data_IF_627954445850
#
_entry.id   IF_627954445850
#
_cell.length_a   1.000
_cell.length_b   1.000
_cell.length_c   1.000
_cell.angle_alpha   90.00
_cell.angle_beta   90.00
_cell.angle_gamma   90.00
#
_symmetry.space_group_name_H-M   'P 1'
#
loop_
_entity.id
_entity.type
_entity.pdbx_description
1 polymer ?
#
# COMPACT_ATOMS: atom_id res chain seq x y z
N UNK A 1 20.97 15.15 5.84
CA UNK A 1 19.12 15.12 6.38
C UNK A 1 18.58 16.23 6.35
N UNK A 2 17.52 15.93 5.76
CA UNK A 2 16.45 16.86 5.19
C UNK A 2 15.10 17.09 6.83
N UNK A 3 14.67 17.96 7.59
CA UNK A 3 13.33 18.23 8.25
C UNK A 3 11.97 18.09 7.60
N UNK A 4 11.42 16.90 7.26
CA UNK A 4 10.18 17.31 7.33
C UNK A 4 9.03 17.24 7.75
N UNK A 5 9.05 16.81 9.24
CA UNK A 5 8.22 16.69 9.90
C UNK A 5 8.61 15.43 10.77
N UNK A 6 6.90 15.07 11.59
CA UNK A 6 6.42 13.88 11.29
C UNK A 6 6.17 12.73 10.01
N UNK A 7 7.07 12.51 9.12
CA UNK A 7 7.38 11.86 8.36
C UNK A 7 6.90 10.35 8.35
N UNK A 8 5.74 9.57 7.48
CA UNK A 8 5.24 8.38 7.58
C UNK A 8 6.07 7.39 6.29
N UNK A 9 5.80 8.67 5.09
CA UNK A 9 6.30 7.82 3.93
C UNK A 9 6.65 8.74 2.69
N UNK A 10 7.40 8.34 1.90
CA UNK A 10 7.51 9.84 0.90
C UNK A 10 7.19 8.82 -0.81
N UNK A 11 7.58 9.87 -1.62
CA UNK A 11 7.63 8.72 -3.03
C UNK A 11 8.64 9.56 -3.66
N UNK A 12 9.04 9.24 -5.09
CA UNK A 12 10.00 10.67 -5.88
C UNK A 12 8.79 10.00 -7.04
N UNK A 13 8.86 11.78 -7.85
CA UNK A 13 8.27 12.11 -8.62
C UNK A 13 8.64 11.07 -10.11
N UNK A 14 7.95 11.05 -10.67
CA UNK A 14 8.26 9.66 -12.32
C UNK A 14 9.55 10.06 -12.90
N UNK A 15 9.55 11.43 -12.95
CA UNK A 15 11.34 11.70 -13.96
C UNK A 15 12.09 11.96 -12.66
N UNK A 16 11.98 11.29 -11.60
CA UNK A 16 13.48 11.29 -10.41
C UNK A 16 13.63 12.98 -9.97
N UNK A 17 12.98 13.93 -10.35
CA UNK A 17 13.62 15.27 -10.10
C UNK A 17 13.15 15.70 -8.82
N UNK A 18 11.73 15.40 -7.96
CA UNK A 18 11.38 15.71 -6.52
C UNK A 18 11.34 14.61 -5.59
N UNK A 19 11.28 14.48 -4.54
CA UNK A 19 11.41 13.65 -3.35
C UNK A 19 9.80 14.28 -2.62
N UNK A 20 8.85 13.64 -2.53
CA UNK A 20 7.55 14.63 -1.87
C UNK A 20 7.63 13.38 -0.24
N UNK A 21 6.94 14.08 0.55
CA UNK A 21 7.11 13.53 1.98
C UNK A 21 5.97 13.61 2.86
N UNK A 22 5.13 12.69 3.04
CA UNK A 22 4.12 12.73 3.69
C UNK A 22 4.19 13.19 4.93
N UNK A 23 3.50 13.99 5.81
CA UNK A 23 3.35 14.19 7.07
C UNK A 23 2.08 14.11 7.83
N UNK A 24 2.27 13.01 9.27
CA UNK A 24 1.38 12.84 9.79
C UNK A 24 0.75 14.05 10.63
N UNK A 25 2.17 14.78 11.26
CA UNK A 25 1.73 15.40 12.12
C UNK A 25 2.99 16.73 11.20
N UNK A 26 2.78 17.82 11.33
CA UNK A 26 1.80 18.51 11.14
C UNK A 26 0.65 19.03 10.47
N UNK A 27 0.70 17.45 9.43
CA UNK A 27 -0.30 17.13 8.10
C UNK A 27 0.34 18.09 7.32
N UNK A 28 0.21 17.78 6.12
CA UNK A 28 0.88 18.04 4.75
C UNK A 28 1.73 17.77 4.19
N UNK A 29 2.13 18.12 2.67
CA UNK A 29 3.48 17.35 2.16
C UNK A 29 4.47 18.21 1.58
N UNK A 30 5.47 17.71 1.77
CA UNK A 30 7.11 18.55 1.53
C UNK A 30 7.47 17.92 0.32
N UNK A 31 7.89 18.94 -0.73
CA UNK A 31 8.64 18.74 -2.02
C UNK A 31 10.14 19.12 -1.66
N UNK A 32 10.79 18.23 -2.22
CA UNK A 32 12.25 18.55 -2.16
C UNK A 32 12.57 18.41 -3.63
N UNK A 33 13.85 18.94 -3.72
CA UNK A 33 14.47 18.92 -4.98
C UNK A 33 15.16 17.19 -4.14
N UNK A 34 15.21 16.30 -5.80
CA UNK A 34 15.73 14.73 -5.23
C UNK A 34 17.38 14.83 -5.41
N UNK A 35 18.46 16.24 -5.96
CA UNK A 35 19.33 15.67 -5.94
C UNK A 35 20.05 17.19 -4.81
N UNK A 36 19.87 18.25 -4.73
CA UNK A 36 20.37 19.13 -3.48
C UNK A 36 19.65 18.59 -2.15
N UNK A 37 18.16 18.70 -2.30
CA UNK A 37 17.44 17.98 -1.25
C UNK A 37 16.84 19.13 -0.23
N UNK A 38 17.14 19.97 -1.09
CA UNK A 38 16.37 21.36 -0.74
C UNK A 38 15.04 21.41 -0.63
N UNK A 39 14.23 22.30 -0.06
CA UNK A 39 12.90 22.29 0.28
C UNK A 39 12.38 22.70 -0.84
N UNK A 40 11.65 22.95 -1.96
CA UNK A 40 11.40 23.54 -2.84
C UNK A 40 9.48 23.66 -2.80
N UNK A 41 8.93 23.23 -2.12
CA UNK A 41 7.48 23.22 -1.49
C UNK A 41 6.90 22.99 -0.46
N UNK A 42 6.02 23.88 0.34
CA UNK A 42 5.51 22.98 1.71
C UNK A 42 3.97 23.51 1.31
N UNK A 43 3.10 22.28 1.23
CA UNK A 43 1.65 22.17 1.06
C UNK A 43 0.96 21.72 2.12
N UNK A 44 0.29 22.70 2.98
CA UNK A 44 -0.54 22.20 4.39
C UNK A 44 -1.41 21.48 3.93
N UNK A 45 -2.01 20.16 4.96
CA UNK A 45 -3.13 19.57 4.34
C UNK A 45 -4.04 20.13 5.88
N UNK A 46 -4.71 21.50 5.30
CA UNK A 46 -5.50 22.11 6.40
C UNK A 46 -6.95 22.55 4.95
N UNK A 47 -8.22 22.46 5.74
CA UNK A 47 -9.54 22.26 5.60
C UNK A 47 -9.80 23.42 5.34
N UNK A 48 -10.90 23.94 4.61
CA UNK A 48 -11.62 25.49 4.89
C UNK A 48 -11.76 26.38 5.99
N UNK A 49 -11.98 25.44 7.12
CA UNK A 49 -12.20 25.56 8.65
C UNK A 49 -11.19 25.60 9.40
N UNK A 50 -10.14 25.30 8.55
CA UNK A 50 -8.05 25.60 9.33
C UNK A 50 -8.46 24.13 9.88
N UNK A 51 -9.09 23.34 10.02
CA UNK A 51 -8.65 21.81 10.29
C UNK A 51 -7.50 21.13 9.97
N UNK A 52 -6.83 20.71 10.20
CA UNK A 52 -5.43 20.19 10.03
C UNK A 52 -5.63 18.77 9.95
N UNK A 53 -5.23 18.42 8.84
CA UNK A 53 -5.24 16.41 9.17
C UNK A 53 -4.05 15.99 7.95
N UNK A 54 -4.07 14.74 9.23
CA UNK A 54 -2.92 13.70 8.15
C UNK A 54 -3.29 13.78 7.43
N UNK A 55 -1.78 13.62 6.47
CA UNK A 55 -1.66 13.24 5.05
C UNK A 55 -1.08 11.39 4.91
N UNK A 56 -1.51 10.74 4.54
CA UNK A 56 -1.56 9.40 4.18
C UNK A 56 -2.11 8.84 3.03
N UNK A 57 -1.13 7.60 2.72
CA UNK A 57 -1.74 6.96 1.28
C UNK A 57 -1.34 7.83 0.17
N UNK A 58 0.28 8.03 0.31
CA UNK A 58 0.95 9.32 -1.03
C UNK A 58 1.36 8.14 -1.99
N UNK A 59 1.24 8.40 -3.38
CA UNK A 59 1.96 7.77 -4.32
C UNK A 59 2.09 8.85 -5.38
N UNK A 60 3.25 8.97 -6.03
CA UNK A 60 3.36 9.43 -7.47
C UNK A 60 2.58 8.82 -8.58
N UNK A 61 2.26 9.81 -9.74
CA UNK A 61 1.66 9.87 -10.42
C UNK A 61 2.43 10.36 -11.53
N UNK A 62 1.65 10.07 -13.15
CA UNK A 62 2.72 10.86 -14.08
C UNK A 62 3.01 12.18 -13.77
N UNK A 63 4.73 13.00 -14.41
CA UNK A 63 4.44 13.94 -14.26
C UNK A 63 5.65 14.27 -13.02
N UNK A 64 4.70 15.65 -12.17
CA UNK A 64 5.26 16.07 -11.38
C UNK A 64 4.03 16.10 -10.01
N UNK A 65 2.95 15.40 -10.53
CA UNK A 65 1.86 14.89 -9.58
C UNK A 65 1.75 13.73 -8.92
N UNK A 66 1.47 14.05 -7.40
CA UNK A 66 1.29 13.31 -5.98
C UNK A 66 -0.40 12.91 -5.85
N UNK A 67 -0.59 12.19 -5.52
CA UNK A 67 -1.68 11.67 -4.96
C UNK A 67 -1.87 11.08 -3.54
N UNK A 68 -2.34 11.47 -2.61
CA UNK A 68 -2.77 11.38 -0.92
C UNK A 68 -4.12 11.56 -0.76
N UNK A 69 -4.18 10.98 0.84
CA UNK A 69 -5.47 10.87 1.33
C UNK A 69 -5.27 11.91 2.44
N UNK A 70 -6.63 12.54 3.00
CA UNK A 70 -6.46 13.48 4.43
C UNK A 70 -7.35 12.93 5.61
N UNK A 71 -6.50 12.60 6.21
CA UNK A 71 -7.49 11.43 7.43
C UNK A 71 -9.01 12.24 7.92
N UNK A 72 -8.55 13.58 8.34
CA UNK A 72 -9.32 13.65 9.36
C UNK A 72 -10.52 14.34 8.47
N UNK A 73 -10.21 15.22 7.42
CA UNK A 73 -10.59 15.97 6.04
C UNK A 73 -11.38 14.80 5.37
N UNK A 74 -11.27 13.98 5.19
CA UNK A 74 -12.33 13.16 4.50
C UNK A 74 -11.61 13.22 3.12
N UNK A 75 -10.68 13.93 2.47
CA UNK A 75 -10.54 13.79 1.37
C UNK A 75 -9.30 13.57 0.70
N UNK A 76 -9.73 13.41 -0.88
CA UNK A 76 -8.45 12.66 -1.31
C UNK A 76 -8.10 13.78 -2.30
N UNK A 77 -6.56 14.24 -2.33
CA UNK A 77 -5.88 15.31 -2.94
C UNK A 77 -4.99 14.98 -4.12
N UNK A 78 -5.02 15.85 -4.94
CA UNK A 78 -3.98 15.57 -6.26
C UNK A 78 -3.07 17.01 -6.19
N UNK A 79 -1.59 16.95 -6.20
CA UNK A 79 -0.97 18.45 -5.80
C UNK A 79 -0.09 17.99 -7.21
N UNK A 80 -0.17 18.87 -8.37
CA UNK A 80 0.99 19.35 -9.09
C UNK A 80 2.06 20.48 -9.01
N UNK A 81 3.03 19.58 -9.00
CA UNK A 81 4.48 20.19 -8.55
C UNK A 81 5.01 21.04 -10.14
N UNK A 82 4.45 20.50 -11.00
CA UNK A 82 5.32 20.95 -12.72
C UNK A 82 6.02 22.28 -12.64
N UNK A 83 5.58 23.23 -11.31
CA UNK A 83 6.21 24.66 -10.96
C UNK A 83 5.99 24.49 -9.25
N UNK A 84 7.12 23.86 -8.90
CA UNK A 84 7.50 24.12 -7.70
C UNK A 84 6.90 25.41 -6.60
N UNK A 85 7.12 26.21 -7.16
CA UNK A 85 6.42 27.86 -6.23
C UNK A 85 5.28 28.23 -6.62
N UNK A 86 4.31 27.50 -7.45
CA UNK A 86 2.89 27.60 -7.20
C UNK A 86 2.53 26.36 -7.55
N UNK A 87 2.53 25.09 -6.77
CA UNK A 87 1.69 23.98 -6.97
C UNK A 87 0.21 24.34 -7.02
N UNK A 88 -0.24 23.47 -7.85
CA UNK A 88 -1.39 23.57 -8.09
C UNK A 88 -2.47 21.96 -7.51
N UNK A 89 -3.53 22.34 -6.58
CA UNK A 89 -4.25 21.18 -5.79
C UNK A 89 -5.56 20.93 -6.22
N UNK A 90 -5.94 19.55 -7.04
CA UNK A 90 -7.71 19.18 -7.07
C UNK A 90 -7.62 18.44 -5.50
N UNK A 91 -9.09 18.79 -5.24
CA UNK A 91 -9.86 17.64 -3.83
C UNK A 91 -10.91 17.28 -4.60
N UNK A 92 -11.08 15.60 -3.71
CA UNK A 92 -12.17 15.20 -3.99
C UNK A 92 -12.44 14.15 -2.61
N UNK A 93 -13.86 14.30 -2.48
CA UNK A 93 -14.35 13.63 -1.82
C UNK A 93 -13.38 12.12 -1.46
N UNK A 94 -13.17 12.11 -0.24
CA UNK A 94 -12.20 10.56 0.45
C UNK A 94 -13.42 9.51 1.57
N UNK A 95 -14.39 10.08 1.48
CA UNK A 95 -14.88 9.11 2.47
C UNK A 95 -14.36 9.73 4.10
N UNK A 96 -15.01 8.14 5.04
CA UNK A 96 -15.04 8.93 6.31
C UNK A 96 -13.13 8.18 6.70
N UNK A 97 -12.22 9.27 6.89
CA UNK A 97 -10.92 8.90 7.11
C UNK A 97 -10.09 8.01 6.59
N UNK A 98 -9.95 8.48 5.14
CA UNK A 98 -9.77 7.51 4.39
C UNK A 98 -8.26 7.41 4.78
N UNK A 99 -6.96 6.18 4.40
CA UNK A 99 -5.74 6.01 5.40
C UNK A 99 -4.90 5.58 4.07
N UNK A 100 -4.40 4.59 4.72
CA UNK A 100 -3.77 4.15 3.28
C UNK A 100 -3.98 3.88 1.72
N UNK A 101 -3.16 3.74 0.34
CA UNK A 101 -3.58 3.41 -0.68
C UNK A 101 -2.54 3.19 -1.36
N UNK A 102 -2.93 3.29 -2.42
CA UNK A 102 -2.24 2.42 -3.27
C UNK A 102 -3.27 2.94 -4.92
N UNK A 103 -1.75 3.03 -5.83
CA UNK A 103 -2.18 3.34 -7.33
C UNK A 103 -2.17 1.74 -8.11
N UNK A 104 -2.80 1.43 -8.77
CA UNK A 104 -2.88 -0.01 -9.80
C UNK A 104 -2.02 0.33 -10.57
N UNK A 105 -0.99 -0.86 -10.86
CA UNK A 105 0.04 -0.94 -11.69
C UNK A 105 0.01 -0.17 -13.11
N UNK A 106 -1.49 -0.42 -13.59
CA UNK A 106 -1.65 0.41 -14.62
C UNK A 106 -1.75 2.15 -14.41
N UNK A 107 -1.40 2.47 -13.54
CA UNK A 107 -1.33 4.12 -13.24
C UNK A 107 -3.43 4.68 -13.13
N UNK A 108 -3.86 3.75 -13.33
CA UNK A 108 -5.50 4.11 -13.71
C UNK A 108 -6.11 4.65 -12.08
N UNK A 109 -6.10 3.67 -11.14
CA UNK A 109 -6.73 3.58 -10.46
C UNK A 109 -6.04 4.02 -8.88
N UNK A 110 -6.71 4.70 -8.07
CA UNK A 110 -6.20 5.44 -6.65
C UNK A 110 -7.02 5.14 -5.72
N UNK A 111 -6.64 4.11 -4.97
CA UNK A 111 -7.86 3.55 -3.73
C UNK A 111 -7.39 3.68 -2.54
N UNK A 112 -8.05 4.18 -1.58
CA UNK A 112 -8.00 4.35 -0.48
C UNK A 112 -8.95 3.66 0.46
N UNK A 113 -8.33 2.92 1.90
CA UNK A 113 -9.20 2.58 2.38
C UNK A 113 -9.61 3.07 3.60
N UNK A 114 -10.92 3.17 3.94
CA UNK A 114 -11.69 3.86 4.63
C UNK A 114 -11.37 3.55 6.41
N UNK A 115 -11.10 3.64 7.18
CA UNK A 115 -10.86 4.08 8.66
C UNK A 115 -12.33 4.09 9.31
N UNK A 116 -12.94 4.98 8.47
CA UNK A 116 -13.81 5.26 9.96
C UNK A 116 -15.83 4.83 9.22
N UNK A 117 -15.25 3.75 8.07
CA UNK A 117 -16.34 3.14 7.76
C UNK A 117 -15.89 1.95 6.63
N UNK A 118 -16.92 1.25 6.36
CA UNK A 118 -16.35 0.27 5.87
C UNK A 118 -16.71 -0.01 4.20
N UNK A 119 -16.00 -0.36 2.99
CA UNK A 119 -15.59 -0.35 1.73
C UNK A 119 -14.42 0.84 1.86
N UNK A 120 -14.45 1.13 0.23
CA UNK A 120 -13.07 1.84 -0.05
C UNK A 120 -13.03 2.89 -0.92
N UNK A 121 -12.75 3.63 -0.95
CA UNK A 121 -12.74 4.87 -2.30
C UNK A 121 -11.98 4.66 -3.29
N UNK A 122 -12.47 4.88 -4.72
CA UNK A 122 -11.94 4.86 -5.45
C UNK A 122 -11.89 6.08 -6.71
N UNK A 123 -10.75 6.51 -7.40
CA UNK A 123 -10.48 7.29 -7.91
C UNK A 123 -10.22 6.80 -9.22
N UNK A 124 -10.98 6.98 -10.56
CA UNK A 124 -10.37 6.92 -11.80
C UNK A 124 -9.46 7.75 -12.30
N UNK A 125 -7.98 7.80 -12.04
CA UNK A 125 -6.91 9.04 -12.87
C UNK A 125 -6.52 9.56 -14.17
N UNK A 126 -7.48 8.57 -14.89
CA UNK A 126 -7.54 8.48 -16.35
C UNK A 126 -9.42 9.33 -16.16
N UNK A 127 -9.79 9.58 -15.47
CA UNK A 127 -11.27 10.41 -15.52
C UNK A 127 -11.88 11.29 -14.25
N UNK A 128 -10.74 11.92 -13.76
CA UNK A 128 -10.66 13.16 -12.63
C UNK A 128 -12.42 13.86 -12.52
N UNK A 129 -12.60 13.42 -13.83
CA UNK A 129 -14.07 14.47 -13.84
C UNK A 129 -15.18 13.89 -13.10
N UNK A 130 -15.02 12.52 -13.15
CA UNK A 130 -16.10 11.45 -12.36
C UNK A 130 -16.02 11.29 -11.12
N UNK A 131 -14.84 12.22 -10.08
CA UNK A 131 -14.62 12.36 -8.71
C UNK A 131 -14.50 10.83 -8.22
N UNK A 132 -14.36 10.89 -6.91
CA UNK A 132 -14.59 9.24 -6.08
C UNK A 132 -15.15 8.53 -6.27
N UNK A 133 -15.57 7.41 -6.02
CA UNK A 133 -16.71 6.86 -5.80
C UNK A 133 -16.71 5.51 -4.64
N UNK A 134 -17.17 5.34 -4.14
CA UNK A 134 -17.05 4.02 -3.10
C UNK A 134 -17.46 2.75 -3.88
N UNK A 135 -16.46 1.90 -3.47
CA UNK A 135 -16.47 0.50 -3.59
C UNK A 135 -16.49 -0.66 -2.80
N UNK A 136 -16.59 -1.78 -2.84
CA UNK A 136 -16.80 -2.73 -1.75
C UNK A 136 -17.38 -2.33 -0.62
N UNK A 137 -18.22 -1.44 -0.70
CA UNK A 137 -19.13 -1.12 1.01
C UNK A 137 -19.40 -2.22 1.86
N UNK A 138 -18.64 -3.50 1.74
CA UNK A 138 -19.36 -4.53 2.58
C UNK A 138 -17.50 -5.08 3.46
N UNK A 139 -16.89 -4.36 2.93
CA UNK A 139 -15.45 -5.24 3.03
C UNK A 139 -14.94 -3.80 4.00
N UNK A 140 -14.97 -4.35 5.30
CA UNK A 140 -14.30 -3.79 6.46
C UNK A 140 -13.66 -4.26 7.56
N UNK A 141 -14.37 -4.12 8.97
CA UNK A 141 -14.34 -4.66 10.34
C UNK A 141 -14.85 -6.18 10.17
N UNK A 142 -15.69 -6.40 9.48
CA UNK A 142 -16.49 -7.78 10.25
C UNK A 142 -17.10 -7.86 11.38
N UNK A 143 -17.59 -8.93 11.68
CA UNK A 143 -18.50 -8.96 12.81
C UNK A 143 -17.94 -8.47 14.01
N UNK A 144 -16.61 -9.29 14.26
CA UNK A 144 -15.71 -8.61 15.68
C UNK A 144 -14.88 -7.11 15.38
N UNK A 145 -15.10 -6.48 16.80
CA UNK A 145 -14.81 -5.99 16.85
C UNK A 145 -12.47 -6.33 16.63
N UNK A 146 -12.43 -5.80 15.91
CA UNK A 146 -10.28 -5.90 15.47
C UNK A 146 -9.66 -4.93 16.65
N UNK A 147 -8.49 -5.52 16.78
CA UNK A 147 -7.51 -4.63 17.32
C UNK A 147 -6.89 -3.61 16.50
N UNK A 148 -6.17 -2.98 17.08
CA UNK A 148 -5.91 -1.59 15.91
C UNK A 148 -5.13 -1.54 14.29
N UNK A 149 -5.27 -3.15 14.20
CA UNK A 149 -4.58 -3.37 12.57
C UNK A 149 -5.40 -3.67 12.20
N UNK A 150 -6.72 -3.26 12.25
CA UNK A 150 -8.12 -3.30 11.76
C UNK A 150 -7.97 -2.66 10.28
N UNK A 151 -6.55 -1.73 9.84
CA UNK A 151 -7.08 -1.81 8.43
C UNK A 151 -6.89 -2.09 7.53
N UNK A 152 -7.52 -2.02 6.63
CA UNK A 152 -6.74 -2.82 4.84
C UNK A 152 -5.67 -1.73 4.76
N UNK A 153 -4.55 -2.87 5.16
CA UNK A 153 -3.02 -1.82 4.33
C UNK A 153 -3.28 -1.89 2.95
N UNK A 154 -3.35 -1.50 2.54
CA UNK A 154 -3.55 -1.11 0.89
C UNK A 154 -2.61 -1.21 0.05
N UNK A 155 -1.21 -1.07 0.81
CA UNK A 155 -0.20 -1.87 0.12
C UNK A 155 0.15 -3.09 0.72
N UNK A 156 -1.01 -3.86 1.38
CA UNK A 156 -0.91 -5.31 1.91
C UNK A 156 -2.20 -5.84 0.52
N UNK A 157 -2.61 -5.29 -0.39
CA UNK A 157 -3.45 -5.85 -1.06
C UNK A 157 -2.32 -5.57 -2.43
N UNK A 158 -2.79 -6.74 -3.47
CA UNK A 158 -1.73 -6.49 -4.51
C UNK A 158 -2.85 -6.94 -5.97
N UNK A 159 -2.67 -6.60 -6.92
CA UNK A 159 -3.52 -6.82 -8.43
C UNK A 159 -2.53 -7.57 -9.21
N UNK A 160 -2.89 -8.97 -9.75
CA UNK A 160 -2.82 -9.54 -10.57
C UNK A 160 -3.76 -10.36 -11.39
N UNK A 161 -3.39 -10.38 -12.90
CA UNK A 161 -4.42 -11.09 -13.71
C UNK A 161 -5.72 -10.82 -13.95
N UNK A 162 -5.60 -9.28 -13.53
CA UNK A 162 -6.90 -8.92 -13.91
C UNK A 162 -7.87 -8.65 -12.23
N UNK A 163 -7.51 -9.27 -11.55
CA UNK A 163 -7.87 -9.34 -10.17
C UNK A 163 -7.03 -8.72 -8.81
N UNK A 164 -7.84 -8.57 -8.16
CA UNK A 164 -7.58 -7.91 -6.82
C UNK A 164 -7.45 -8.73 -5.95
N UNK A 165 -6.52 -8.72 -4.99
CA UNK A 165 -6.56 -9.82 -3.79
C UNK A 165 -6.05 -8.90 -2.53
N UNK A 166 -7.25 -8.85 -1.93
CA UNK A 166 -7.38 -8.45 -0.31
C UNK A 166 -7.44 -9.17 0.77
N UNK A 167 -6.83 -8.98 1.78
CA UNK A 167 -6.77 -9.72 3.01
C UNK A 167 -8.12 -8.96 3.63
N UNK A 168 -9.64 -9.93 4.03
CA UNK A 168 -10.20 -10.05 4.78
C UNK A 168 -10.02 -9.92 5.98
N UNK A 169 -9.43 -9.36 6.81
CA UNK A 169 -8.98 -9.19 8.41
C UNK A 169 -10.17 -9.38 8.92
N UNK A 170 -10.35 -10.86 9.89
CA UNK A 170 -11.39 -10.97 10.75
C UNK A 170 -12.55 -11.91 10.18
N UNK A 171 -12.03 -12.29 8.98
CA UNK A 171 -12.76 -13.69 8.13
C UNK A 171 -12.00 -14.73 7.48
N UNK A 172 -10.78 -14.27 7.92
CA UNK A 172 -9.31 -15.71 7.23
C UNK A 172 -9.36 -15.98 5.84
N UNK A 173 -9.92 -14.89 5.34
CA UNK A 173 -10.26 -14.94 3.64
C UNK A 173 -9.53 -14.29 2.82
N UNK A 174 -9.12 -13.99 1.82
CA UNK A 174 -8.66 -13.22 0.92
C UNK A 174 -9.86 -13.26 0.37
N UNK A 175 -10.36 -11.28 -0.44
CA UNK A 175 -11.01 -11.35 -1.25
C UNK A 175 -10.18 -11.70 -2.65
N UNK A 176 -11.07 -12.12 -3.44
CA UNK A 176 -10.40 -12.10 -4.81
C UNK A 176 -11.68 -10.91 -5.52
N UNK A 177 -11.09 -9.87 -6.30
CA UNK A 177 -12.11 -8.51 -7.06
C UNK A 177 -11.53 -8.14 -7.83
N UNK A 178 -12.06 -8.56 -9.13
CA UNK A 178 -12.48 -7.92 -10.61
C UNK A 178 -12.05 -6.48 -10.99
N UNK A 179 -10.93 -6.47 -11.38
CA UNK A 179 -10.32 -4.91 -11.34
C UNK A 179 -11.45 -4.08 -12.48
N UNK A 180 -12.48 -4.37 -13.02
CA UNK A 180 -12.60 -3.68 -14.62
C UNK A 180 -14.07 -3.31 -13.44
N UNK A 181 -14.98 -4.17 -12.72
CA UNK A 181 -15.96 -4.08 -12.33
C UNK A 181 -15.79 -3.32 -10.84
N UNK A 182 -15.09 -3.55 -9.93
CA UNK A 182 -14.37 -3.46 -8.78
C UNK A 182 -15.83 -4.13 -7.76
N UNK A 183 -16.15 -5.38 -8.29
CA UNK A 183 -16.78 -6.10 -7.47
C UNK A 183 -16.32 -7.42 -6.88
N UNK A 184 -16.17 -7.80 -5.99
CA UNK A 184 -15.73 -9.37 -5.22
C UNK A 184 -16.56 -10.65 -6.49
N UNK A 185 -15.51 -11.14 -6.72
CA UNK A 185 -16.16 -12.79 -7.84
C UNK A 185 -15.39 -13.67 -7.28
N UNK A 186 -14.48 -13.80 -5.73
CA UNK A 186 -14.29 -14.95 -5.05
C UNK A 186 -13.91 -14.61 -3.58
N UNK A 187 -13.99 -15.85 -3.00
CA UNK A 187 -12.99 -15.87 -1.70
C UNK A 187 -12.37 -17.12 -1.31
N UNK A 188 -10.96 -16.73 -0.90
CA UNK A 188 -10.29 -17.91 -0.49
C UNK A 188 -10.09 -18.13 0.79
N UNK A 189 -10.39 -19.32 1.39
CA UNK A 189 -10.02 -19.73 2.49
C UNK A 189 -8.92 -19.23 3.21
N UNK A 190 -8.48 -18.80 3.91
CA UNK A 190 -6.69 -18.79 4.62
C UNK A 190 -6.64 -19.52 6.26
N UNK A 191 -5.10 -20.12 6.54
CA UNK A 191 -5.17 -20.12 8.14
C UNK A 191 -5.95 -19.30 8.90
N UNK A 192 -5.35 -18.31 8.53
CA UNK A 192 -5.63 -16.93 9.97
C UNK A 192 -5.87 -15.98 9.20
N UNK A 193 -5.77 -15.17 10.39
CA UNK A 193 -6.32 -13.43 9.76
C UNK A 193 -5.09 -12.97 8.50
N UNK A 194 -5.40 -12.74 7.78
CA UNK A 194 -4.54 -12.06 6.80
C UNK A 194 -4.02 -10.61 6.68
N UNK A 195 -3.04 -10.40 7.10
CA UNK A 195 -2.73 -8.89 6.49
C UNK A 195 -1.96 -8.16 5.25
N UNK A 196 -1.40 -8.73 4.71
CA UNK A 196 -0.81 -9.05 3.49
C UNK A 196 -1.35 -10.13 2.91
N UNK A 197 -1.54 -9.34 1.30
CA UNK A 197 -1.94 -10.79 0.63
C UNK A 197 -0.98 -10.10 -1.07
N UNK A 198 0.54 -10.26 -1.55
CA UNK A 198 1.07 -9.69 -2.06
C UNK A 198 1.64 -10.74 -3.23
N UNK A 199 1.35 -9.78 -4.33
CA UNK A 199 1.40 -10.90 -5.79
C UNK A 199 2.88 -10.95 -6.44
N UNK A 200 3.37 -12.28 -6.11
CA UNK A 200 5.02 -12.49 -7.51
C UNK A 200 4.23 -11.52 -8.54
N UNK A 201 5.89 -10.68 -8.64
CA UNK A 201 5.91 -10.04 -9.90
C UNK A 201 4.87 -10.82 -11.31
N UNK A 202 5.28 -11.96 -11.18
CA UNK A 202 4.77 -12.81 -12.63
C UNK A 202 2.78 -13.01 -12.42
N UNK A 203 2.56 -12.71 -10.95
CA UNK A 203 1.07 -12.48 -10.77
C UNK A 203 0.16 -13.74 -10.70
N UNK A 204 1.23 -15.06 -10.81
CA UNK A 204 1.24 -16.20 -10.63
C UNK A 204 0.79 -16.62 -9.38
N UNK A 205 1.54 -16.40 -8.48
CA UNK A 205 0.84 -16.26 -7.25
C UNK A 205 0.99 -15.24 -6.13
N UNK A 206 -0.02 -15.52 -5.13
CA UNK A 206 -0.45 -14.44 -3.76
C UNK A 206 0.31 -14.92 -2.66
N UNK A 207 0.90 -13.89 -1.95
CA UNK A 207 1.55 -15.08 -0.68
C UNK A 207 1.22 -13.91 0.57
N UNK A 208 1.28 -14.37 1.42
CA UNK A 208 -0.25 -13.85 2.60
C UNK A 208 0.53 -14.35 3.32
N UNK A 209 0.73 -13.22 4.96
CA UNK A 209 1.00 -13.27 6.16
C UNK A 209 -0.15 -12.82 7.08
N UNK A 210 -0.02 -13.25 8.26
CA UNK A 210 -1.20 -13.58 9.31
C UNK A 210 -0.53 -12.80 10.75
N UNK A 211 -2.05 -11.60 11.17
CA UNK A 211 -1.83 -11.15 12.31
C UNK A 211 -1.60 -12.69 14.10
N UNK A 212 -0.78 -11.88 14.92
CA UNK A 212 -0.97 -13.06 15.64
C UNK A 212 -2.31 -13.66 16.31
N UNK A 213 -2.62 -14.67 17.05
CA UNK A 213 -1.12 -15.40 17.19
C UNK A 213 -0.20 -16.19 16.40
N UNK A 214 -1.07 -16.32 15.11
CA UNK A 214 -0.60 -17.18 13.38
C UNK A 214 0.92 -16.27 12.71
N UNK A 215 1.15 -15.37 13.41
CA UNK A 215 2.32 -14.25 13.01
C UNK A 215 3.42 -14.53 12.15
N UNK A 216 3.51 -15.58 12.77
CA UNK A 216 5.18 -16.77 12.35
C UNK A 216 4.65 -17.43 10.98
N UNK A 217 3.42 -17.78 10.08
CA UNK A 217 3.22 -18.54 9.11
C UNK A 217 2.81 -17.36 8.08
N UNK A 218 2.89 -18.03 6.73
CA UNK A 218 2.85 -17.46 5.29
C UNK A 218 2.14 -18.87 4.59
N UNK A 219 1.24 -18.18 3.85
CA UNK A 219 0.47 -19.10 2.74
C UNK A 219 0.73 -18.69 2.00
N UNK A 220 0.83 -19.45 0.33
CA UNK A 220 1.10 -18.94 -0.96
C UNK A 220 -0.32 -19.52 -1.55
N UNK A 221 -0.53 -18.58 -2.36
CA UNK A 221 -1.82 -18.61 -3.17
C UNK A 221 -1.66 -19.21 -4.56
N UNK A 222 -2.10 -20.28 -5.37
CA UNK A 222 -1.75 -19.88 -7.02
C UNK A 222 -3.27 -19.34 -7.86
N UNK A 223 -2.86 -18.43 -8.46
CA UNK A 223 -3.26 -17.58 -8.88
C UNK A 223 -4.81 -17.96 -10.25
N UNK A 224 -4.18 -18.85 -10.66
CA UNK A 224 -4.76 -19.82 -11.35
C UNK A 224 -6.17 -20.76 -11.04
N UNK A 225 -5.76 -21.35 -9.77
CA UNK A 225 -6.52 -21.98 -9.68
C UNK A 225 -7.43 -21.86 -7.99
N UNK A 226 -7.19 -20.54 -7.74
CA UNK A 226 -7.80 -19.87 -6.23
C UNK A 226 -7.36 -20.44 -4.97
N UNK A 227 -6.02 -22.11 -5.08
CA UNK A 227 -5.71 -23.01 -3.77
C UNK A 227 -4.47 -22.33 -3.55
N UNK A 228 -4.80 -22.81 -1.87
CA UNK A 228 -3.62 -22.29 -1.39
C UNK A 228 -2.74 -23.64 -1.21
N UNK A 229 -1.32 -23.17 -2.27
CA UNK A 229 -0.65 -24.92 -2.22
C UNK A 229 0.67 -25.37 -1.66
N UNK A 230 1.01 -23.70 -0.99
CA UNK A 230 1.92 -24.16 0.21
C UNK A 230 1.62 -23.04 2.02
N UNK A 231 2.49 -23.77 2.92
CA UNK A 231 2.38 -23.06 4.02
C UNK A 231 3.69 -23.39 4.35
N UNK A 232 3.87 -22.33 5.00
CA UNK A 232 5.57 -21.86 5.56
C UNK A 232 5.40 -21.48 7.11
N UNK A 233 6.68 -21.63 7.94
CA UNK A 233 7.07 -21.05 9.05
C UNK A 233 7.89 -20.22 8.43
N UNK A 234 8.35 -19.28 7.99
CA UNK A 234 9.59 -18.30 7.56
C UNK A 234 10.35 -18.20 9.06
N UNK A 235 9.81 -18.02 9.74
CA UNK A 235 10.23 -17.39 11.67
C UNK A 235 9.40 -16.83 12.08
N UNK A 236 9.22 -15.72 13.41
CA UNK A 236 8.29 -15.23 14.97
C UNK A 236 8.12 -14.07 13.32
N UNK A 237 6.79 -13.45 13.81
CA UNK A 237 6.60 -12.10 13.56
C UNK A 237 6.57 -11.81 12.41
N UNK A 238 6.24 -12.62 11.65
CA UNK A 238 6.33 -11.93 9.61
C UNK A 238 5.38 -11.19 9.38
N UNK A 239 5.63 -9.53 9.78
CA UNK A 239 5.47 -8.58 9.53
C UNK A 239 5.44 -7.96 7.88
N UNK A 240 5.96 -8.24 7.56
CA UNK A 240 6.48 -7.45 6.07
C UNK A 240 6.90 -8.56 4.63
N UNK A 241 6.51 -8.72 3.83
CA UNK A 241 7.14 -9.08 2.33
C UNK A 241 7.08 -8.19 1.36
N UNK A 242 8.65 -8.90 0.71
CA UNK A 242 8.48 -7.80 -0.57
C UNK A 242 9.21 -8.81 -1.51
N UNK A 243 8.97 -8.66 -2.75
CA UNK A 243 9.66 -9.22 -3.83
C UNK A 243 10.74 -8.40 -4.85
N UNK A 244 11.54 -9.28 -4.91
CA UNK A 244 12.64 -8.66 -5.53
C UNK A 244 11.87 -8.21 -7.47
N UNK A 245 12.62 -7.53 -7.89
CA UNK A 245 11.50 -7.32 -9.31
C UNK A 245 11.57 -8.03 -10.28
N UNK A 246 12.08 -9.75 -10.52
CA UNK A 246 12.18 -10.55 -11.36
C UNK A 246 11.41 -11.80 -10.84
N UNK A 247 10.61 -11.47 -9.14
CA UNK A 247 9.70 -12.59 -8.30
C UNK A 247 10.44 -13.82 -8.53
N UNK A 248 12.10 -13.82 -8.18
CA UNK A 248 12.83 -15.44 -8.13
C UNK A 248 12.97 -15.35 -6.91
N UNK A 249 13.40 -14.52 -5.50
CA UNK A 249 13.47 -14.23 -3.65
C UNK A 249 11.94 -13.10 -3.99
N UNK A 250 11.70 -13.67 -2.44
CA UNK A 250 10.54 -12.87 -1.35
C UNK A 250 11.43 -12.78 -0.77
N UNK A 251 11.50 -11.71 0.14
CA UNK A 251 12.26 -10.87 1.46
C UNK A 251 11.15 -10.87 2.08
N UNK A 252 11.10 -11.80 3.85
CA UNK A 252 10.24 -11.15 4.84
C UNK A 252 10.97 -11.02 6.15
N UNK A 253 10.55 -10.20 6.61
CA UNK A 253 11.00 -9.43 8.05
C UNK A 253 10.13 -10.76 8.99
N UNK A 254 11.15 -11.23 9.46
CA UNK A 254 10.94 -11.92 10.86
C UNK A 254 11.55 -11.12 12.46
N UNK A 255 10.85 -10.35 12.15
CA UNK A 255 10.56 -9.14 13.43
C UNK A 255 10.80 -9.82 14.55
N UNK A 256 10.56 -10.93 15.51
CA UNK A 256 10.69 -11.06 16.74
C UNK A 256 11.84 -12.49 16.80
N UNK A 257 12.45 -12.36 15.39
CA UNK A 257 13.84 -13.29 15.19
C UNK A 257 14.73 -12.38 15.43
N UNK A 258 14.48 -10.71 15.00
CA UNK A 258 15.41 -10.24 14.70
C UNK A 258 16.19 -10.38 13.37
N UNK A 259 15.81 -10.80 12.39
CA UNK A 259 15.84 -10.80 11.12
C UNK A 259 14.88 -10.84 9.83
N UNK A 260 16.11 -10.33 8.57
CA UNK A 260 15.09 -10.81 7.24
C UNK A 260 15.87 -12.19 6.61
N UNK A 261 14.91 -13.20 6.14
CA UNK A 261 14.96 -14.07 6.01
C UNK A 261 14.58 -14.11 4.38
N UNK A 262 15.29 -14.95 3.66
CA UNK A 262 15.23 -14.96 2.05
C UNK A 262 15.09 -15.85 1.41
N UNK A 263 13.82 -16.11 0.68
CA UNK A 263 13.16 -17.08 0.14
C UNK A 263 13.11 -17.56 -1.13
N UNK A 264 14.01 -18.75 -2.06
CA UNK A 264 13.40 -18.66 -3.56
C UNK A 264 11.73 -19.13 -3.66
N UNK A 265 11.32 -18.46 -4.46
CA UNK A 265 9.85 -18.47 -4.48
C UNK A 265 9.24 -19.57 -5.80
N UNK A 266 10.27 -20.45 -6.26
CA UNK A 266 9.73 -21.43 -7.06
C UNK A 266 9.86 -23.02 -6.02
N UNK A 267 11.20 -23.05 -5.15
CA UNK A 267 11.16 -24.05 -4.19
C UNK A 267 10.88 -23.85 -2.63
N UNK A 268 10.06 -22.75 -2.71
CA UNK A 268 9.99 -22.28 -1.50
C UNK A 268 10.71 -22.79 -0.22
N UNK A 269 11.83 -22.64 -0.46
CA UNK A 269 13.28 -22.89 0.49
C UNK A 269 14.04 -21.41 0.96
N UNK A 270 14.45 -21.40 1.84
CA UNK A 270 14.72 -20.24 2.49
C UNK A 270 16.36 -20.31 1.88
N UNK A 271 16.97 -19.54 1.28
CA UNK A 271 18.10 -19.93 0.44
C UNK A 271 19.19 -18.61 1.28
N UNK A 272 18.77 -17.54 1.77
CA UNK A 272 19.30 -16.84 2.80
C UNK A 272 18.93 -16.03 3.57
N UNK A 273 19.85 -15.12 4.37
CA UNK A 273 19.14 -14.13 5.34
C UNK A 273 20.05 -13.29 6.17
N UNK A 274 19.70 -12.20 7.31
CA UNK A 274 20.68 -11.47 7.99
C UNK A 274 20.13 -11.03 8.84
N UNK A 275 20.98 -10.82 9.95
CA UNK A 275 20.27 -9.91 11.26
C UNK A 275 20.18 -8.42 11.01
N UNK A 276 19.03 -8.11 11.05
CA UNK A 276 18.52 -6.75 11.66
C UNK A 276 17.26 -6.83 12.89
N UNK A 277 17.78 -5.62 13.69
CA UNK A 277 17.11 -6.05 14.96
C UNK A 277 15.50 -4.91 14.76
N UNK A 278 14.40 -5.77 14.54
CA UNK A 278 13.01 -5.97 14.72
C UNK A 278 12.16 -5.05 13.72
N UNK A 279 12.74 -5.94 12.66
CA UNK A 279 12.68 -5.37 11.43
C UNK A 279 11.46 -5.34 11.14
N UNK A 280 11.00 -4.27 9.92
CA UNK A 280 9.87 -3.78 9.68
C UNK A 280 9.09 -3.70 8.22
N UNK A 281 8.99 -2.51 7.64
CA UNK A 281 8.92 -2.55 6.11
C UNK A 281 9.96 -3.10 5.35
N UNK A 282 10.15 -3.75 4.45
CA UNK A 282 10.91 -3.68 3.58
C UNK A 282 10.73 -3.30 2.01
N UNK A 283 11.40 -2.49 1.21
CA UNK A 283 10.76 -1.45 0.27
C UNK A 283 12.07 -1.56 -0.57
N UNK A 284 12.16 -2.13 -1.89
CA UNK A 284 13.16 -2.50 -3.19
C UNK A 284 12.81 -0.79 -3.73
N UNK A 285 13.93 -0.25 -4.06
CA UNK A 285 13.32 0.91 -4.88
C UNK A 285 12.71 0.46 -6.25
N UNK A 286 11.47 1.01 -6.66
CA UNK A 286 10.90 0.88 -7.72
C UNK A 286 12.34 1.28 -9.34
N UNK A 287 13.17 2.08 -8.72
CA UNK A 287 13.73 2.15 -9.98
C UNK A 287 14.56 1.00 -10.59
N UNK A 288 14.73 -0.10 -9.41
CA UNK A 288 15.62 -1.69 -9.56
C UNK A 288 14.20 -2.50 -10.85
N UNK A 289 13.22 -2.16 -10.74
CA UNK A 289 12.19 -2.94 -10.88
C UNK A 289 12.06 -2.06 -12.66
N UNK A 290 12.35 -1.13 -12.91
CA UNK A 290 12.26 -0.21 -14.29
C UNK A 290 13.50 -0.33 -15.08
N UNK A 291 14.57 -0.99 -14.29
CA UNK A 291 15.58 -0.96 -15.03
C UNK A 291 16.01 -1.94 -16.65
N UNK A 292 15.79 -1.45 -17.57
CA UNK A 292 15.83 -2.16 -18.58
C UNK A 292 15.04 -2.13 -19.84
N UNK A 293 14.64 -0.84 -19.92
CA UNK A 293 14.04 -0.80 -21.25
C UNK A 293 14.09 1.08 -21.30
#
# INVERSE_FOLDING_TARGET
MVQAGNAIGGSISHDGSLVVVQNYEPGGIKAFDANTLELVADVPATTEDGTRSKVVGLADLSGKRFIYSLFEAGEIRITDFSDPAKPVTQRFAGGKQPYDALVTPDGRYYIAGLFGEDGLALIDLWNLDKGSRKILSGYGRGEQPLPVFKMPHLRGWSVAGGRAYLPAIGRHEVLVVDTDTWEEVDRIKVKSQPVFAMARPDGREIWVNFAFPDNGWVQVIDTVTGKVTDTLQPGRGILHMEFLSKGHEVWLSARDDNKVVIFDTATKKQIGGFDSASPSGIFFTTRAARTGF
#
